data_IF_291704259286
#
_entry.id   IF_291704259286
#
_cell.length_a   1.000
_cell.length_b   1.000
_cell.length_c   1.000
_cell.angle_alpha   90.00
_cell.angle_beta   90.00
_cell.angle_gamma   90.00
#
_symmetry.space_group_name_H-M   'P 1'
#
loop_
_entity.id
_entity.type
_entity.pdbx_description
1 polymer ?
#
# COMPACT_ATOMS: atom_id res chain seq x y z
N UNK A 1 12.18 14.50 -6.06
CA UNK A 1 11.27 14.52 -5.11
C UNK A 1 12.53 13.16 -4.15
N UNK A 2 12.24 13.31 -2.76
CA UNK A 2 13.02 12.64 -1.54
C UNK A 2 12.21 10.99 -1.57
N UNK A 3 12.87 10.09 -1.62
CA UNK A 3 11.91 8.84 -1.37
C UNK A 3 11.67 8.66 0.10
N UNK A 4 10.85 8.57 0.80
CA UNK A 4 10.67 8.27 2.23
C UNK A 4 11.62 7.21 2.73
N UNK A 5 11.58 7.42 4.09
CA UNK A 5 11.92 6.10 4.88
C UNK A 5 10.92 4.97 4.79
N UNK A 6 11.62 3.39 4.48
CA UNK A 6 10.16 2.73 4.45
C UNK A 6 10.12 2.26 6.08
N UNK A 7 10.40 2.67 6.91
CA UNK A 7 9.90 2.58 8.29
C UNK A 7 8.78 3.93 8.70
N UNK A 8 9.36 4.98 7.84
CA UNK A 8 8.03 6.09 7.71
C UNK A 8 6.68 5.72 7.30
N UNK A 9 6.81 4.83 5.87
CA UNK A 9 6.08 4.37 4.93
C UNK A 9 4.89 3.50 6.11
N UNK A 10 5.59 2.88 6.73
CA UNK A 10 4.93 1.64 7.53
C UNK A 10 4.47 2.41 8.68
N UNK A 11 4.88 2.78 9.81
CA UNK A 11 4.18 3.68 10.71
C UNK A 11 2.71 4.57 10.19
N UNK A 12 3.10 5.17 9.28
CA UNK A 12 1.77 6.07 8.69
C UNK A 12 0.54 5.31 8.02
N UNK A 13 0.91 3.47 7.53
CA UNK A 13 -0.41 3.06 7.51
C UNK A 13 -1.35 2.77 8.26
N UNK A 14 -2.14 2.78 8.24
CA UNK A 14 -3.70 2.98 8.96
C UNK A 14 -3.35 4.35 9.59
N UNK A 15 -3.15 5.02 10.28
CA UNK A 15 -3.18 6.55 10.21
C UNK A 15 -3.71 7.33 10.03
N UNK A 16 -4.66 7.97 10.28
CA UNK A 16 -5.41 9.73 9.79
C UNK A 16 -4.47 10.39 9.53
N UNK A 17 -4.88 11.72 8.80
CA UNK A 17 -4.02 12.65 8.41
C UNK A 17 -3.75 13.80 9.52
N UNK A 18 -4.47 13.38 10.66
CA UNK A 18 -4.17 14.06 12.05
C UNK A 18 -2.71 13.87 13.17
N UNK A 19 -2.42 12.47 12.80
CA UNK A 19 -1.41 11.76 13.02
C UNK A 19 -0.21 12.38 12.85
N UNK A 20 0.93 12.00 14.07
CA UNK A 20 2.07 12.51 13.36
C UNK A 20 2.72 11.64 12.72
N UNK A 21 2.75 10.58 12.49
CA UNK A 21 3.08 9.74 11.57
C UNK A 21 3.13 9.94 10.44
N UNK A 22 1.63 10.49 10.07
CA UNK A 22 0.94 10.70 8.63
C UNK A 22 1.56 11.96 8.34
N UNK A 23 1.40 12.95 9.14
CA UNK A 23 2.29 14.32 9.20
C UNK A 23 3.74 14.42 8.45
N UNK A 24 4.57 13.12 9.06
CA UNK A 24 5.78 13.25 8.76
C UNK A 24 5.88 12.18 7.49
N UNK A 25 5.14 11.51 6.97
CA UNK A 25 5.49 10.88 5.66
C UNK A 25 4.69 11.90 4.90
N UNK A 26 3.43 12.92 4.64
CA UNK A 26 2.99 13.90 3.84
C UNK A 26 4.32 15.07 3.63
N UNK A 27 5.33 15.40 4.84
CA UNK A 27 6.15 16.62 4.79
C UNK A 27 7.23 15.84 3.81
N UNK A 28 7.40 14.46 4.47
CA UNK A 28 9.03 13.96 3.75
C UNK A 28 8.13 13.71 1.88
N UNK A 29 7.60 13.54 1.66
CA UNK A 29 7.10 13.44 0.42
C UNK A 29 6.17 14.80 -0.13
N UNK A 30 5.90 15.78 0.42
CA UNK A 30 5.88 17.76 0.09
C UNK A 30 4.42 17.24 -0.34
N UNK A 31 3.40 16.02 0.20
CA UNK A 31 2.16 16.55 -0.03
C UNK A 31 1.24 17.38 0.43
N UNK A 32 0.60 18.28 -0.06
CA UNK A 32 -0.39 19.18 0.34
C UNK A 32 -2.13 18.15 0.07
N UNK A 33 -2.89 19.06 0.73
CA UNK A 33 -4.15 18.54 1.02
C UNK A 33 -4.72 18.31 -0.43
N UNK A 34 -4.20 19.36 -1.01
CA UNK A 34 -4.59 19.99 -2.67
C UNK A 34 -3.73 18.75 -3.81
N UNK A 35 -2.83 17.98 -3.24
CA UNK A 35 -2.32 16.86 -4.06
C UNK A 35 -3.39 15.50 -4.27
N UNK A 36 -4.21 15.12 -3.23
CA UNK A 36 -5.19 14.33 -3.18
C UNK A 36 -5.77 13.94 -4.71
N UNK A 37 -5.96 13.29 -5.27
CA UNK A 37 -6.93 13.18 -6.25
C UNK A 37 -8.33 12.10 -5.99
N UNK A 38 -9.45 12.88 -6.21
CA UNK A 38 -10.48 11.61 -5.53
C UNK A 38 -10.42 10.65 -6.90
N UNK A 39 -10.47 9.48 -6.17
CA UNK A 39 -10.43 8.24 -7.32
C UNK A 39 -10.51 8.04 -8.60
N UNK A 40 -9.82 7.41 -9.68
CA UNK A 40 -10.42 7.75 -11.06
C UNK A 40 -11.68 7.54 -11.46
N UNK A 41 -12.39 6.38 -10.85
CA UNK A 41 -13.77 6.70 -10.95
C UNK A 41 -14.78 7.22 -9.76
N UNK A 42 -14.14 8.55 -9.60
CA UNK A 42 -15.65 9.18 -8.35
C UNK A 42 -16.27 8.40 -7.49
N UNK A 43 -15.31 7.47 -6.76
CA UNK A 43 -15.49 6.62 -6.01
C UNK A 43 -15.90 7.66 -4.02
N UNK A 44 -17.04 7.49 -4.14
CA UNK A 44 -16.95 8.76 -2.50
C UNK A 44 -15.65 8.25 -1.88
N UNK A 45 -15.48 8.93 -0.87
CA UNK A 45 -14.79 8.36 0.38
C UNK A 45 -13.39 7.88 0.20
N UNK A 46 -13.03 8.07 -0.83
CA UNK A 46 -11.93 7.51 -1.60
C UNK A 46 -10.68 8.39 -2.30
N UNK A 47 -9.48 7.87 -1.97
CA UNK A 47 -8.34 9.41 -2.19
C UNK A 47 -7.49 8.71 -2.85
N UNK A 48 -6.75 8.79 -3.83
CA UNK A 48 -5.21 8.33 -4.39
C UNK A 48 -4.23 9.82 -4.69
N UNK A 49 -3.24 9.45 -4.53
CA UNK A 49 -1.68 10.23 -4.90
C UNK A 49 -1.03 9.17 -5.21
N UNK A 50 -0.39 9.87 -6.20
CA UNK A 50 0.82 9.00 -6.70
C UNK A 50 2.43 9.81 -7.09
N UNK A 51 3.85 9.42 -6.97
CA UNK A 51 4.53 10.54 -7.53
C UNK A 51 4.63 10.51 -8.48
N UNK A 52 5.18 11.44 -9.32
CA UNK A 52 5.89 11.86 -10.34
C UNK A 52 6.01 10.93 -11.45
N UNK A 53 6.50 9.74 -11.07
CA UNK A 53 7.06 8.62 -11.95
C UNK A 53 5.81 7.93 -11.92
N UNK A 54 4.82 7.57 -11.27
CA UNK A 54 3.69 7.01 -11.07
C UNK A 54 4.44 5.21 -9.88
N UNK A 55 5.37 5.39 -9.83
CA UNK A 55 6.28 4.60 -8.80
C UNK A 55 5.74 4.03 -7.52
N UNK A 56 5.39 4.72 -6.83
CA UNK A 56 4.52 5.09 -5.30
C UNK A 56 3.06 5.57 -5.54
N UNK A 57 2.26 4.75 -5.38
CA UNK A 57 0.91 4.67 -4.99
C UNK A 57 0.25 4.90 -3.37
N UNK A 58 -0.32 5.71 -2.72
CA UNK A 58 -0.77 5.92 -1.73
C UNK A 58 -2.24 6.31 -2.18
N UNK A 59 -2.95 5.42 -1.47
CA UNK A 59 -4.14 5.16 -1.08
C UNK A 59 -5.23 5.26 0.75
N UNK A 60 -5.73 6.14 0.16
CA UNK A 60 -6.40 6.86 1.31
C UNK A 60 -8.01 6.17 1.28
N UNK A 61 -8.55 6.26 2.72
CA UNK A 61 -9.75 6.28 2.47
C UNK A 61 -10.21 7.08 3.75
N UNK A 62 -12.11 7.87 3.61
CA UNK A 62 -12.50 8.63 4.77
C UNK A 62 -12.70 7.56 5.79
N UNK A 63 -12.62 7.98 7.09
CA UNK A 63 -12.71 7.17 8.37
C UNK A 63 -14.04 6.73 8.39
N UNK A 64 -15.41 7.24 7.74
CA UNK A 64 -16.86 6.67 7.83
C UNK A 64 -16.32 5.68 6.84
N UNK A 65 -15.86 4.89 6.01
CA UNK A 65 -15.58 3.93 5.08
C UNK A 65 -14.78 2.93 5.93
N UNK A 66 -14.06 2.93 7.04
CA UNK A 66 -13.39 2.07 7.64
C UNK A 66 -14.26 2.12 9.04
N UNK A 67 -15.27 2.47 9.76
CA UNK A 67 -15.72 2.76 10.91
C UNK A 67 -17.10 3.76 10.81
N UNK A 68 -18.28 3.06 11.61
CA UNK A 68 -19.43 3.81 11.71
C UNK A 68 -19.28 4.74 13.23
N UNK A 69 -19.29 5.73 12.26
CA UNK A 69 -19.52 7.19 12.93
C UNK A 69 -20.40 8.06 12.40
N UNK A 70 -21.18 8.24 14.03
CA UNK A 70 -22.69 8.98 13.84
C UNK A 70 -21.98 10.35 13.58
N UNK A 71 -23.19 10.62 12.32
CA UNK A 71 -23.97 11.71 11.97
C UNK A 71 -22.22 12.50 11.19
N UNK A 72 -21.15 11.22 10.69
CA UNK A 72 -20.33 11.63 9.88
C UNK A 72 -20.36 11.64 8.11
N UNK A 73 -20.31 13.03 7.88
CA UNK A 73 -20.12 12.89 6.12
C UNK A 73 -19.40 12.44 5.28
N UNK A 74 -19.74 11.56 4.39
CA UNK A 74 -18.52 10.81 3.46
C UNK A 74 -18.37 12.16 2.77
N UNK A 75 -16.54 11.69 2.46
CA UNK A 75 -15.21 12.36 1.74
C UNK A 75 -14.91 13.96 2.61
N UNK A 76 -15.62 14.57 3.68
CA UNK A 76 -15.16 15.57 5.08
C UNK A 76 -13.86 14.95 5.77
N UNK A 77 -13.44 13.45 5.70
CA UNK A 77 -12.31 13.23 5.93
C UNK A 77 -12.35 13.21 7.94
N UNK A 78 -11.42 12.78 8.84
CA UNK A 78 -10.32 13.03 7.93
C UNK A 78 -9.63 11.63 7.67
N UNK A 79 -8.55 11.35 6.26
CA UNK A 79 -8.38 10.47 5.01
C UNK A 79 -7.57 9.64 5.56
N UNK A 80 -7.36 8.19 6.38
CA UNK A 80 -6.76 6.94 6.46
C UNK A 80 -5.49 6.71 5.35
N UNK A 81 -4.66 6.47 5.27
CA UNK A 81 -4.08 5.72 4.86
C UNK A 81 -4.35 4.36 4.84
N UNK A 82 -4.64 3.59 3.77
CA UNK A 82 -4.74 2.41 3.90
C UNK A 82 -3.99 1.36 3.54
N UNK A 83 -3.33 1.90 2.32
CA UNK A 83 -2.22 1.14 1.39
C UNK A 83 -1.32 1.95 0.47
N UNK A 84 0.06 2.14 1.22
CA UNK A 84 1.25 1.92 0.34
C UNK A 84 1.56 1.11 -0.81
N UNK A 85 1.76 1.45 -1.89
CA UNK A 85 1.59 0.64 -3.37
C UNK A 85 3.28 0.76 -4.02
N UNK A 86 4.12 0.29 -4.09
CA UNK A 86 5.31 -0.04 -4.69
C UNK A 86 5.44 -0.50 -5.90
N UNK A 87 5.41 0.57 -6.88
CA UNK A 87 5.23 -0.65 -8.44
C UNK A 87 6.59 -1.08 -9.03
N UNK A 88 6.88 -2.07 -9.40
CA UNK A 88 7.91 -2.70 -10.07
C UNK A 88 8.06 -1.74 -11.56
N UNK A 89 8.74 -2.55 -12.66
CA UNK A 89 9.09 -1.64 -14.24
C UNK A 89 7.70 -2.31 -14.70
N UNK A 90 7.39 -0.77 -15.31
CA UNK A 90 5.83 -0.84 -16.15
C UNK A 90 6.08 -0.05 -17.30
N UNK A 91 5.34 -0.26 -18.52
CA UNK A 91 5.74 0.16 -19.47
C UNK A 91 6.21 1.70 -19.77
N UNK A 92 7.32 2.04 -20.00
CA UNK A 92 7.81 3.25 -20.18
C UNK A 92 7.32 3.93 -18.31
N UNK A 93 7.36 3.55 -17.70
CA UNK A 93 7.80 3.86 -15.89
C UNK A 93 8.55 3.14 -15.79
N UNK A 94 9.67 3.92 -14.56
CA UNK A 94 10.80 2.96 -13.82
C UNK A 94 9.84 2.36 -12.55
N UNK A 95 10.40 1.41 -12.14
CA UNK A 95 10.43 0.92 -11.04
C UNK A 95 9.97 1.84 -9.37
N UNK A 96 9.73 1.76 -8.25
CA UNK A 96 10.17 2.52 -7.30
C UNK A 96 11.85 2.30 -7.03
N UNK A 97 12.11 3.08 -6.68
CA UNK A 97 13.85 3.38 -6.43
C UNK A 97 14.39 2.99 -4.80
N UNK A 98 13.11 3.27 -4.09
CA UNK A 98 13.66 3.58 -2.43
C UNK A 98 13.92 2.18 -2.12
N UNK A 99 14.00 2.10 -0.97
CA UNK A 99 13.54 0.91 0.18
C UNK A 99 11.92 0.03 0.28
N UNK A 100 11.93 -1.64 0.19
CA UNK A 100 11.13 -1.92 0.48
C UNK A 100 10.81 -2.26 1.57
N UNK A 101 9.60 -2.78 1.96
CA UNK A 101 9.08 -3.24 3.39
C UNK A 101 9.98 -4.68 3.59
N UNK A 102 10.55 -4.61 4.61
CA UNK A 102 10.90 -6.09 5.36
C UNK A 102 12.16 -6.89 4.44
N UNK A 103 12.85 -5.63 3.15
CA UNK A 103 14.23 -5.93 2.83
C UNK A 103 14.29 -6.92 1.23
N UNK A 104 12.27 -6.63 0.92
CA UNK A 104 12.14 -7.24 -0.53
C UNK A 104 12.78 -6.48 -1.46
N UNK A 105 12.92 -6.84 -2.71
CA UNK A 105 13.76 -6.04 -3.57
C UNK A 105 12.67 -6.53 -5.02
N UNK A 106 12.44 -5.74 -5.97
CA UNK A 106 11.74 -6.42 -6.91
C UNK A 106 12.83 -6.84 -8.10
N UNK A 107 14.09 -7.80 -7.52
CA UNK A 107 14.68 -8.33 -8.44
C UNK A 107 14.71 -9.96 -7.38
N UNK A 108 13.70 -9.53 -6.41
CA UNK A 108 13.74 -11.26 -6.19
C UNK A 108 12.61 -11.92 -7.30
N UNK A 109 12.82 -13.31 -6.68
CA UNK A 109 11.94 -14.39 -7.47
C UNK A 109 11.44 -14.63 -6.70
N UNK A 110 9.79 -15.53 -6.31
CA UNK A 110 8.79 -15.46 -5.69
C UNK A 110 9.08 -16.17 -4.33
N UNK A 111 10.03 -17.90 -4.49
CA UNK A 111 10.90 -18.43 -3.51
C UNK A 111 11.34 -17.92 -2.48
N UNK A 112 12.49 -16.55 -3.34
CA UNK A 112 13.69 -15.87 -2.16
C UNK A 112 12.47 -14.45 -1.63
N UNK A 113 11.62 -14.29 -1.92
CA UNK A 113 10.48 -13.40 -0.95
C UNK A 113 9.73 -14.58 0.03
N UNK A 114 9.76 -15.36 -0.61
CA UNK A 114 8.46 -16.21 0.38
C UNK A 114 9.69 -16.63 1.45
N UNK A 115 11.02 -17.47 1.11
CA UNK A 115 12.16 -17.26 2.43
C UNK A 115 12.53 -16.25 3.40
N UNK A 116 12.75 -15.01 2.61
CA UNK A 116 13.12 -13.58 3.76
C UNK A 116 11.77 -13.69 4.31
N UNK A 117 10.57 -13.97 3.85
CA UNK A 117 9.23 -13.64 5.07
C UNK A 117 9.23 -14.55 5.91
N UNK A 118 9.91 -15.77 5.35
CA UNK A 118 9.67 -17.27 6.67
C UNK A 118 11.03 -16.80 7.80
N UNK A 119 11.99 -16.43 7.33
CA UNK A 119 13.22 -15.35 8.35
C UNK A 119 12.36 -14.58 9.17
N UNK A 120 11.94 -14.12 8.76
CA UNK A 120 11.20 -12.67 9.59
C UNK A 120 9.97 -13.21 10.47
N UNK A 121 9.26 -14.47 10.50
CA UNK A 121 8.27 -15.08 11.33
C UNK A 121 7.11 -14.69 10.74
N UNK A 122 7.15 -14.41 9.55
CA UNK A 122 5.87 -13.90 8.89
C UNK A 122 4.85 -15.13 8.56
N UNK A 123 5.11 -16.25 8.69
CA UNK A 123 4.73 -17.20 8.37
C UNK A 123 4.39 -17.80 6.77
N UNK A 124 3.87 -18.33 6.23
CA UNK A 124 3.24 -18.93 4.72
C UNK A 124 2.73 -17.98 4.08
N UNK A 125 2.60 -17.91 3.01
CA UNK A 125 1.94 -17.14 2.29
C UNK A 125 0.60 -17.32 2.27
N UNK A 126 -0.54 -16.56 2.05
CA UNK A 126 -1.95 -16.44 1.47
C UNK A 126 -1.51 -16.17 0.00
N UNK A 127 -2.18 -17.62 -0.83
CA UNK A 127 -1.92 -17.22 -2.31
C UNK A 127 -3.24 -16.73 -2.70
N UNK A 128 -3.00 -15.67 -3.32
CA UNK A 128 -4.48 -15.23 -3.89
C UNK A 128 -4.32 -14.46 -5.66
N UNK A 129 -4.99 -14.00 -6.49
CA UNK A 129 -5.43 -13.92 -7.52
C UNK A 129 -6.02 -14.62 -8.51
N UNK A 130 -6.02 -14.51 -9.47
CA UNK A 130 -7.04 -15.58 -10.99
C UNK A 130 -6.21 -16.61 -10.74
N UNK A 131 -4.75 -16.49 -11.14
CA UNK A 131 -3.59 -17.89 -11.05
C UNK A 131 -2.84 -18.21 -9.76
N UNK A 132 -3.50 -17.55 -8.71
CA UNK A 132 -2.25 -17.15 -8.07
C UNK A 132 -1.56 -16.99 -7.57
N UNK A 133 -1.70 -15.40 -8.53
CA UNK A 133 0.06 -14.66 -8.70
C UNK A 133 0.35 -14.04 -7.55
N UNK A 134 -0.72 -13.73 -6.69
CA UNK A 134 -1.15 -12.77 -5.22
C UNK A 134 -0.24 -13.52 -4.42
N UNK A 135 1.13 -12.89 -3.29
CA UNK A 135 1.01 -13.76 -2.00
C UNK A 135 0.97 -12.57 -0.85
N UNK A 136 0.14 -12.73 0.17
CA UNK A 136 0.01 -12.35 1.19
C UNK A 136 0.27 -12.32 2.27
N UNK A 137 0.72 -11.88 3.05
CA UNK A 137 1.17 -11.93 5.04
C UNK A 137 0.94 -10.76 5.48
N UNK A 138 0.66 -11.55 6.75
CA UNK A 138 0.23 -10.33 8.44
C UNK A 138 2.02 -10.26 8.42
N UNK A 139 2.08 -8.84 8.52
CA UNK A 139 3.51 -8.52 9.65
C UNK A 139 3.21 -7.25 10.61
N UNK A 140 3.42 -7.08 11.32
CA UNK A 140 3.33 -6.54 12.70
C UNK A 140 1.78 -5.94 12.37
N UNK A 141 0.77 -6.09 12.70
CA UNK A 141 -1.05 -6.24 12.38
C UNK A 141 -0.79 -5.39 10.87
N UNK A 142 -0.02 -5.16 10.01
CA UNK A 142 -0.53 -5.09 8.61
C UNK A 142 -0.17 -6.02 7.52
N UNK A 143 -1.14 -5.71 6.46
CA UNK A 143 -0.86 -7.22 5.79
C UNK A 143 -0.01 -6.52 4.21
N UNK A 144 1.07 -7.28 4.39
CA UNK A 144 2.14 -7.17 3.11
C UNK A 144 1.69 -7.76 1.93
N UNK A 145 1.37 -7.53 0.93
CA UNK A 145 0.84 -8.31 -0.41
C UNK A 145 2.42 -7.97 -1.31
N UNK A 146 2.89 -8.92 -2.37
CA UNK A 146 3.70 -9.17 -3.37
C UNK A 146 3.04 -9.72 -4.66
N UNK A 147 2.72 -9.13 -5.29
CA UNK A 147 2.33 -9.56 -6.84
C UNK A 147 3.43 -9.74 -7.86
N UNK A 148 2.86 -11.09 -8.07
CA UNK A 148 3.82 -11.54 -9.70
C UNK A 148 3.85 -11.49 -11.23
N UNK A 149 2.51 -10.69 -11.14
CA UNK A 149 2.26 -10.75 -12.49
C UNK A 149 2.95 -9.24 -13.40
N UNK A 150 4.10 -9.21 -12.84
CA UNK A 150 5.09 -8.50 -13.66
C UNK A 150 5.97 -8.97 -15.25
N UNK A 151 6.65 -8.44 -16.10
CA UNK A 151 7.02 -9.23 -17.18
C UNK A 151 7.95 -10.18 -16.53
N UNK A 152 7.75 -11.20 -17.27
CA UNK A 152 8.27 -12.81 -17.02
C UNK A 152 8.29 -12.93 -15.69
N UNK A 153 7.42 -13.05 -15.03
CA UNK A 153 6.89 -13.46 -13.42
C UNK A 153 7.78 -12.69 -12.85
N UNK A 154 8.11 -11.74 -13.07
CA UNK A 154 8.73 -10.54 -11.67
C UNK A 154 7.84 -9.87 -11.26
N UNK A 155 8.17 -9.06 -9.99
CA UNK A 155 7.09 -8.60 -8.91
C UNK A 155 6.26 -7.80 -9.68
N UNK A 156 5.32 -7.46 -9.90
CA UNK A 156 4.71 -6.16 -10.63
C UNK A 156 4.56 -5.22 -9.64
N UNK A 157 4.52 -5.37 -8.16
CA UNK A 157 4.67 -4.25 -7.25
C UNK A 157 4.84 -5.24 -5.86
N UNK A 158 4.64 -4.17 -4.47
CA UNK A 158 4.31 -4.52 -3.09
C UNK A 158 3.45 -4.12 -2.88
N UNK A 159 2.80 -3.71 -1.56
CA UNK A 159 2.06 -2.85 -0.75
C UNK A 159 2.28 -3.60 0.46
N UNK A 160 2.26 -2.33 1.21
CA UNK A 160 1.68 -2.67 2.82
C UNK A 160 0.42 -1.91 2.89
N UNK A 161 -1.02 -2.40 3.76
CA UNK A 161 -2.25 -1.94 3.43
C UNK A 161 -2.66 -2.23 5.27
N UNK A 162 -3.84 -2.02 5.35
CA UNK A 162 -4.34 -2.38 7.07
C UNK A 162 -5.25 -3.79 6.65
N UNK A 163 -5.23 -4.68 7.56
CA UNK A 163 -6.15 -5.65 7.12
C UNK A 163 -7.61 -5.56 6.56
N UNK A 164 -7.44 -6.37 5.57
CA UNK A 164 -8.87 -6.45 4.58
C UNK A 164 -9.96 -7.37 5.13
N UNK A 165 -10.48 -7.69 6.04
CA UNK A 165 -11.57 -8.57 6.56
C UNK A 165 -12.45 -8.63 5.13
N UNK A 166 -11.90 -10.38 4.82
CA UNK A 166 -11.97 -10.88 3.38
C UNK A 166 -13.20 -11.95 3.81
N UNK A 167 -14.01 -11.93 4.81
CA UNK A 167 -14.86 -13.24 5.33
C UNK A 167 -16.37 -13.22 4.83
N UNK A 168 -16.39 -12.04 4.31
CA UNK A 168 -17.46 -11.62 3.42
C UNK A 168 -17.27 -11.54 1.71
N UNK A 169 -16.54 -12.22 1.30
CA UNK A 169 -16.05 -11.73 0.17
C UNK A 169 -16.41 -13.11 -0.59
N UNK A 170 -17.16 -14.34 -0.39
CA UNK A 170 -17.63 -15.71 -0.73
C UNK A 170 -19.28 -15.46 -1.18
N UNK A 171 -19.32 -14.52 -2.08
CA UNK A 171 -20.96 -14.09 -2.70
C UNK A 171 -20.70 -14.89 -3.94
#
# INVERSE_FOLDING_TARGET
MKLPDIDVVIQAVGQDTSSASMSRLLLELEIGEVDFRRYPFNLAGRRIWTDSEGSLQLEFKDIGLLKDIPYHDLDDGPWVLTDAIFWGVRKNKRAYAGSLPHGVSFSMLRPHVRERLAVLGAGNAVEMGFSGEVDIWWVSGLELTVDFSGPGDSIRCVSVGIPVDRTHSQA
#
